data_IF_355632169480
#
_entry.id   IF_355632169480
#
_cell.length_a   1.000
_cell.length_b   1.000
_cell.length_c   1.000
_cell.angle_alpha   90.00
_cell.angle_beta   90.00
_cell.angle_gamma   90.00
#
_symmetry.space_group_name_H-M   'P 1'
#
loop_
_entity.id
_entity.type
_entity.pdbx_description
1 polymer ?
#
# COMPACT_ATOMS: atom_id res chain seq x y z
N UNK A 1 27.33 20.06 -10.15
CA UNK A 1 26.03 20.29 -10.18
C UNK A 1 25.47 19.23 -8.88
N UNK A 2 25.91 19.63 -7.87
CA UNK A 2 25.25 18.28 -6.82
C UNK A 2 23.24 18.34 -6.85
N UNK A 3 23.14 17.12 -6.62
CA UNK A 3 21.86 16.88 -6.90
C UNK A 3 21.61 17.67 -5.50
N UNK A 4 20.24 18.41 -6.12
CA UNK A 4 19.29 18.70 -4.95
C UNK A 4 18.66 18.00 -3.68
N UNK A 5 18.68 18.14 -2.65
CA UNK A 5 18.61 17.12 -1.50
C UNK A 5 16.87 16.36 -1.92
N UNK A 6 16.16 17.44 -2.49
CA UNK A 6 14.67 16.59 -3.04
C UNK A 6 14.58 15.37 -3.61
N UNK A 7 15.79 15.24 -4.39
CA UNK A 7 16.04 13.64 -5.21
C UNK A 7 16.06 12.42 -4.84
N UNK A 8 16.75 12.60 -3.64
CA UNK A 8 17.52 11.29 -2.80
C UNK A 8 16.48 10.90 -2.32
N UNK A 9 16.13 9.50 -2.70
CA UNK A 9 15.01 8.09 -1.90
C UNK A 9 15.16 8.32 -0.72
N UNK A 10 13.91 8.03 0.17
CA UNK A 10 14.11 8.02 1.61
C UNK A 10 14.93 6.33 1.71
N UNK A 11 15.76 6.14 1.78
CA UNK A 11 16.56 4.54 1.75
C UNK A 11 15.62 3.34 1.71
N UNK A 12 16.16 2.56 2.95
CA UNK A 12 15.38 1.24 3.51
C UNK A 12 13.99 1.14 3.41
N UNK A 13 13.17 0.06 3.37
CA UNK A 13 12.02 0.15 3.23
C UNK A 13 11.78 0.45 4.63
N UNK A 14 10.15 1.46 5.15
CA UNK A 14 9.61 1.71 6.26
C UNK A 14 8.50 0.90 6.57
N UNK A 15 8.36 1.16 7.78
CA UNK A 15 6.44 0.77 7.91
C UNK A 15 5.98 2.21 8.57
N UNK A 16 4.94 2.76 7.41
CA UNK A 16 4.47 3.62 6.62
C UNK A 16 3.33 3.72 7.61
N UNK A 17 2.25 4.83 8.36
CA UNK A 17 1.33 5.05 8.85
C UNK A 17 0.16 5.76 8.11
N UNK A 18 -0.23 5.22 6.56
CA UNK A 18 -1.37 6.01 6.25
C UNK A 18 -2.26 5.78 6.62
N UNK A 19 -2.65 7.06 6.61
CA UNK A 19 -4.53 7.41 7.45
C UNK A 19 -5.81 6.77 5.92
N UNK A 20 -6.76 6.03 6.54
CA UNK A 20 -7.48 5.19 5.26
C UNK A 20 -8.00 6.76 4.36
N UNK A 21 -8.36 7.66 4.93
CA UNK A 21 -8.57 8.61 3.92
C UNK A 21 -7.64 8.90 2.57
N UNK A 22 -6.39 8.79 2.89
CA UNK A 22 -5.17 8.64 2.05
C UNK A 22 -5.09 7.70 0.93
N UNK A 23 -5.22 6.19 1.72
CA UNK A 23 -5.47 5.38 1.14
C UNK A 23 -6.45 5.31 -0.04
N UNK A 24 -7.74 5.70 0.36
CA UNK A 24 -8.69 6.11 -0.55
C UNK A 24 -8.74 6.85 -1.89
N UNK A 25 -8.13 7.97 -1.62
CA UNK A 25 -7.38 9.04 -2.48
C UNK A 25 -6.48 8.33 -3.66
N UNK A 26 -5.91 7.91 -3.18
CA UNK A 26 -4.14 6.93 -3.48
C UNK A 26 -5.11 6.20 -4.74
N UNK A 27 -5.67 4.87 -3.77
CA UNK A 27 -6.28 3.96 -5.01
C UNK A 27 -7.38 4.45 -5.31
N UNK A 28 -7.78 5.32 -5.20
CA UNK A 28 -9.62 5.96 -6.61
C UNK A 28 -10.81 4.97 -5.97
N UNK A 29 -11.02 4.60 -4.51
CA UNK A 29 -11.75 4.51 -3.72
C UNK A 29 -12.73 4.98 -3.13
N UNK A 30 -14.02 4.56 -3.13
CA UNK A 30 -15.08 4.99 -2.11
C UNK A 30 -15.23 4.10 -1.17
N UNK A 31 -15.96 4.70 -0.01
CA UNK A 31 -16.44 3.16 0.78
C UNK A 31 -17.49 2.24 -0.01
N UNK A 32 -18.11 2.70 -0.84
CA UNK A 32 -18.75 1.87 -1.19
C UNK A 32 -18.17 0.44 -2.23
N UNK A 33 -16.56 0.91 -2.91
CA UNK A 33 -15.92 0.08 -3.28
C UNK A 33 -15.24 -1.37 -1.96
N UNK A 34 -14.95 -0.45 -0.93
CA UNK A 34 -14.86 -1.26 0.28
C UNK A 34 -15.55 -2.81 0.62
N UNK A 35 -17.33 -2.41 0.61
CA UNK A 35 -18.53 -3.37 0.94
C UNK A 35 -18.92 -3.93 -0.42
N UNK A 36 -18.18 -4.54 -1.20
CA UNK A 36 -18.36 -5.52 -2.28
C UNK A 36 -17.69 -6.67 -1.92
N UNK A 37 -16.76 -6.71 -1.33
CA UNK A 37 -16.27 -8.19 -0.78
C UNK A 37 -15.25 -8.03 0.42
N UNK A 38 -14.50 -9.05 0.77
CA UNK A 38 -13.28 -9.12 1.09
C UNK A 38 -11.85 -8.20 0.72
N UNK A 39 -11.61 -7.07 1.27
CA UNK A 39 -10.28 -6.35 1.07
C UNK A 39 -8.84 -7.25 1.73
N UNK A 40 -8.08 -6.71 1.01
CA UNK A 40 -6.05 -7.14 0.90
C UNK A 40 -5.66 -5.94 0.64
N UNK A 41 -4.75 -5.69 2.29
CA UNK A 41 -3.91 -4.22 2.33
C UNK A 41 -2.64 -5.56 2.50
N UNK A 42 -1.74 -5.18 1.40
CA UNK A 42 -0.69 -5.53 1.02
C UNK A 42 0.49 -4.59 0.56
N UNK A 43 1.59 -4.48 0.81
CA UNK A 43 1.32 -4.41 2.68
C UNK A 43 0.79 -3.38 3.24
N UNK A 44 0.29 -3.92 4.19
CA UNK A 44 -0.10 -3.41 5.18
C UNK A 44 0.12 -2.01 6.05
N UNK A 45 1.87 -2.39 6.09
CA UNK A 45 2.28 -1.57 7.29
C UNK A 45 1.58 -1.19 8.47
N UNK A 46 1.84 -0.23 9.42
CA UNK A 46 0.95 0.60 9.75
C UNK A 46 -0.40 1.43 9.89
N UNK A 47 -0.87 1.17 9.17
CA UNK A 47 -2.39 1.59 8.35
C UNK A 47 -3.34 1.52 9.05
N UNK A 48 -4.73 2.57 9.07
CA UNK A 48 -5.46 2.30 9.54
C UNK A 48 -6.71 2.00 8.59
N UNK A 49 -6.28 1.40 7.63
CA UNK A 49 -7.35 1.53 6.38
C UNK A 49 -8.56 0.33 7.06
N UNK A 50 -7.11 -0.81 7.22
CA UNK A 50 -8.17 -2.09 7.17
C UNK A 50 -8.95 -1.68 8.46
N UNK A 51 -8.70 -1.13 9.60
CA UNK A 51 -9.86 -0.70 10.67
C UNK A 51 -11.12 -0.14 10.12
N UNK A 52 -10.66 0.88 9.37
CA UNK A 52 -11.89 1.67 8.32
C UNK A 52 -12.93 0.65 7.86
N UNK A 53 -12.12 -0.04 7.19
CA UNK A 53 -13.16 -1.21 6.39
C UNK A 53 -13.78 -2.06 7.35
N UNK A 54 -13.26 -2.34 8.46
CA UNK A 54 -14.12 -3.29 9.32
C UNK A 54 -15.32 -2.43 9.85
N UNK A 55 -14.83 -0.85 10.30
CA UNK A 55 -15.62 -0.39 10.86
C UNK A 55 -16.98 0.49 10.29
N UNK A 56 -17.11 0.00 8.79
CA UNK A 56 -17.97 0.22 8.10
C UNK A 56 -18.38 -0.49 7.97
N UNK A 57 -18.27 -2.04 8.26
CA UNK A 57 -19.18 -2.96 8.54
C UNK A 57 -18.49 -4.18 6.97
N UNK A 58 -17.18 -3.63 6.48
CA UNK A 58 -16.36 -4.42 5.62
C UNK A 58 -15.38 -5.90 5.96
N UNK A 59 -15.19 -6.37 5.50
CA UNK A 59 -14.23 -7.72 5.69
C UNK A 59 -12.59 -6.96 5.35
N UNK A 60 -11.72 -6.86 6.03
CA UNK A 60 -10.50 -6.57 5.81
C UNK A 60 -9.11 -7.65 6.32
N UNK A 61 -8.15 -7.87 5.66
CA UNK A 61 -6.98 -8.26 5.83
C UNK A 61 -6.01 -7.63 5.55
N UNK A 62 -4.99 -7.24 6.51
CA UNK A 62 -3.71 -6.71 6.23
C UNK A 62 -2.74 -7.26 6.11
N UNK A 63 -1.89 -7.69 5.51
CA UNK A 63 -0.46 -8.49 5.25
C UNK A 63 0.89 -7.54 5.69
N UNK A 64 1.46 -8.14 5.98
CA UNK A 64 3.10 -7.25 6.10
C UNK A 64 4.03 -8.20 6.64
N UNK A 65 5.27 -8.52 6.03
CA UNK A 65 6.15 -9.49 6.79
C UNK A 65 6.67 -8.71 8.40
N UNK A 66 6.36 -7.31 8.48
CA UNK A 66 6.55 -7.11 10.13
C UNK A 66 5.60 -7.40 11.14
N UNK A 67 4.55 -8.46 10.78
CA UNK A 67 3.32 -8.73 11.66
C UNK A 67 3.97 -9.92 12.46
N UNK A 68 4.85 -10.45 12.11
CA UNK A 68 5.69 -11.22 12.86
C UNK A 68 5.87 -11.15 14.50
N UNK A 69 6.32 -10.03 13.83
CA UNK A 69 6.58 -9.13 15.72
C UNK A 69 5.82 -9.08 16.67
N UNK A 70 5.99 -8.94 17.93
CA UNK A 70 5.32 -9.26 19.17
C UNK A 70 4.69 -7.36 19.04
N UNK A 71 3.70 -6.66 19.80
CA UNK A 71 3.17 -5.40 19.53
C UNK A 71 4.51 -4.52 20.25
N UNK A 72 5.15 -4.92 20.65
CA UNK A 72 5.80 -3.68 21.56
C UNK A 72 7.00 -3.60 20.93
N UNK A 73 7.67 -4.22 19.94
CA UNK A 73 9.02 -4.47 18.86
C UNK A 73 8.58 -3.87 17.89
N UNK A 74 7.02 -4.21 16.92
CA UNK A 74 6.49 -3.33 16.09
C UNK A 74 6.01 -1.91 16.69
N UNK A 75 6.15 -1.69 17.86
CA UNK A 75 6.19 0.00 18.34
C UNK A 75 7.26 0.74 18.09
N UNK A 76 8.29 -0.06 18.77
CA UNK A 76 9.67 0.48 18.76
C UNK A 76 10.18 0.61 17.19
N UNK A 77 9.79 -0.43 16.45
CA UNK A 77 9.63 -0.23 14.66
C UNK A 77 9.66 1.14 13.75
N UNK A 78 8.19 1.07 14.14
CA UNK A 78 7.01 1.90 13.75
C UNK A 78 7.71 3.44 14.17
N UNK A 79 7.68 3.59 15.67
CA UNK A 79 7.89 5.08 16.10
C UNK A 79 9.37 5.54 15.25
N UNK A 80 10.63 4.43 14.64
CA UNK A 80 12.05 4.98 14.05
C UNK A 80 11.55 4.96 13.21
N UNK A 81 11.00 4.59 12.28
CA UNK A 81 10.50 4.74 11.05
C UNK A 81 9.57 6.24 10.67
N UNK A 82 8.80 6.37 11.63
CA UNK A 82 7.85 7.62 11.87
C UNK A 82 8.86 9.04 12.20
N UNK A 83 10.14 8.72 12.68
CA UNK A 83 11.21 9.59 13.00
C UNK A 83 12.16 9.83 11.64
N UNK A 84 12.27 8.89 11.06
CA UNK A 84 12.65 8.97 9.59
C UNK A 84 12.10 9.56 8.89
N UNK A 85 10.48 9.27 8.71
CA UNK A 85 9.77 10.25 7.67
C UNK A 85 9.93 11.76 7.91
N UNK A 86 9.35 11.95 9.29
CA UNK A 86 9.79 12.89 10.09
C UNK A 86 11.19 14.21 9.13
N UNK A 87 12.10 13.46 9.54
CA UNK A 87 13.63 13.86 9.27
C UNK A 87 13.66 14.01 7.80
N UNK A 88 13.03 13.17 6.52
CA UNK A 88 13.20 13.57 5.20
C UNK A 88 12.26 14.12 5.03
N UNK A 89 10.98 14.57 5.52
CA UNK A 89 10.21 15.84 4.96
C UNK A 89 9.86 16.65 5.56
N UNK A 90 10.85 16.79 6.57
CA UNK A 90 11.52 18.51 6.83
C UNK A 90 12.50 19.02 6.22
N UNK A 91 13.00 18.56 4.86
CA UNK A 91 14.48 18.41 4.13
C UNK A 91 13.43 19.09 2.65
N UNK A 92 12.38 18.88 2.47
CA UNK A 92 11.44 18.79 1.11
C UNK A 92 10.46 19.59 1.50
N UNK A 93 10.30 20.98 1.89
CA UNK A 93 9.22 21.62 1.83
C UNK A 93 8.56 21.48 1.10
N UNK A 94 9.20 21.88 -0.21
CA UNK A 94 8.41 21.89 -2.26
C UNK A 94 7.39 21.17 -2.17
N UNK A 95 8.40 20.15 -1.74
CA UNK A 95 7.21 18.33 -1.49
C UNK A 95 6.05 18.08 -0.81
N UNK A 96 6.59 18.30 0.67
CA UNK A 96 5.99 18.14 2.19
C UNK A 96 5.88 19.76 2.60
N UNK A 97 4.50 20.27 1.93
CA UNK A 97 4.74 21.86 2.70
C UNK A 97 4.07 21.50 4.07
N UNK A 98 5.02 22.35 5.25
CA UNK A 98 4.85 22.41 6.41
C UNK A 98 3.42 22.83 7.09
N UNK A 99 3.06 22.68 8.16
CA UNK A 99 1.72 22.73 8.81
C UNK A 99 2.27 24.02 9.74
N UNK A 100 1.16 24.16 10.81
CA UNK A 100 1.48 25.41 12.03
C UNK A 100 2.70 25.21 12.90
N UNK A 101 2.67 23.89 13.16
CA UNK A 101 3.88 23.49 14.05
C UNK A 101 5.41 23.40 13.03
N UNK A 102 5.11 23.69 11.61
CA UNK A 102 6.49 23.44 10.93
C UNK A 102 6.82 22.04 10.55
N UNK A 103 6.22 21.46 11.15
CA UNK A 103 6.41 19.40 10.91
C UNK A 103 5.71 19.58 9.23
N UNK A 104 5.73 19.12 8.44
CA UNK A 104 5.06 18.11 7.50
C UNK A 104 3.14 17.96 7.80
N UNK A 105 2.30 18.79 6.84
CA UNK A 105 0.85 19.46 7.91
C UNK A 105 -0.01 17.91 7.35
N UNK A 106 0.93 16.52 6.85
CA UNK A 106 0.12 15.34 7.34
C UNK A 106 0.38 14.40 8.01
N UNK A 107 1.75 14.96 8.86
CA UNK A 107 2.35 14.18 9.99
C UNK A 107 1.43 14.01 11.00
N UNK A 108 0.74 14.81 11.93
CA UNK A 108 -0.28 14.74 12.91
C UNK A 108 -1.41 13.98 12.54
N UNK A 109 -2.20 13.36 11.21
CA UNK A 109 -2.48 12.15 10.55
C UNK A 109 -2.29 10.86 10.41
N UNK A 110 -0.80 10.87 10.25
CA UNK A 110 -0.20 9.46 9.97
C UNK A 110 0.58 9.10 11.70
N UNK A 111 0.59 9.78 12.62
CA UNK A 111 0.84 9.58 13.97
C UNK A 111 -0.90 8.95 14.47
N UNK A 112 -1.43 9.42 14.36
CA UNK A 112 -3.20 9.29 14.56
C UNK A 112 -3.58 7.43 13.99
N UNK A 113 -3.12 7.67 12.63
CA UNK A 113 -3.33 6.66 12.34
C UNK A 113 -2.35 4.99 12.24
N UNK A 114 -1.00 5.99 13.05
CA UNK A 114 -0.44 4.60 14.07
C UNK A 114 -0.53 4.09 15.02
N UNK A 115 -1.42 5.70 15.64
CA UNK A 115 -2.22 4.87 17.45
C UNK A 115 -3.66 3.99 16.93
N UNK A 116 -4.39 4.35 16.08
CA UNK A 116 -5.58 3.57 15.73
C UNK A 116 -4.77 2.07 15.33
N UNK A 117 -4.07 1.86 14.01
CA UNK A 117 -3.24 0.82 13.92
C UNK A 117 -3.16 -0.12 15.19
N UNK A 118 -1.71 0.40 16.32
CA UNK A 118 -1.62 -0.13 17.01
C UNK A 118 -2.23 -0.67 18.04
N UNK A 119 -3.78 0.26 18.55
CA UNK A 119 -4.72 -0.67 19.45
C UNK A 119 -5.64 -1.75 19.05
N UNK A 120 -5.59 -1.87 17.57
CA UNK A 120 -6.38 -2.24 16.78
C UNK A 120 -5.16 -3.92 16.81
N UNK A 121 -3.78 -3.84 16.39
CA UNK A 121 -2.98 -4.80 15.92
C UNK A 121 -3.05 -5.51 17.67
N UNK A 122 -2.42 -4.83 18.56
CA UNK A 122 -2.80 -5.18 19.81
C UNK A 122 -3.69 -6.49 20.24
N UNK A 123 -5.34 -5.87 19.83
CA UNK A 123 -6.28 -6.44 20.30
C UNK A 123 -6.33 -7.78 19.10
N UNK A 124 -6.22 -7.62 18.42
CA UNK A 124 -6.02 -8.87 17.18
C UNK A 124 -4.81 -9.99 17.80
N UNK A 125 -3.81 -9.48 17.95
CA UNK A 125 -2.92 -10.45 19.03
C UNK A 125 -3.55 -10.91 20.28
N UNK A 126 -4.37 -10.40 20.97
CA UNK A 126 -4.88 -10.78 22.14
C UNK A 126 -6.18 -12.01 22.00
N UNK A 127 -6.76 -11.67 20.88
CA UNK A 127 -7.92 -12.17 21.02
C UNK A 127 -8.08 -13.29 19.55
N UNK A 128 -6.89 -13.28 19.25
CA UNK A 128 -6.09 -14.40 17.93
C UNK A 128 -7.48 -14.27 16.57
N UNK A 129 -7.69 -12.78 16.13
CA UNK A 129 -9.01 -12.50 15.14
C UNK A 129 -8.33 -12.86 13.61
N UNK A 130 -7.14 -13.00 13.49
CA UNK A 130 -6.41 -13.10 12.31
C UNK A 130 -6.56 -12.04 11.30
N UNK A 131 -6.66 -10.62 11.53
CA UNK A 131 -6.72 -9.82 10.82
C UNK A 131 -5.19 -9.02 10.30
N UNK A 132 -4.15 -9.64 10.57
CA UNK A 132 -2.98 -9.11 10.59
C UNK A 132 -2.23 -10.79 10.12
N UNK A 133 -1.96 -10.96 9.20
CA UNK A 133 -1.04 -11.96 8.55
C UNK A 133 0.21 -11.55 8.41
N UNK A 134 1.43 -12.51 8.77
CA UNK A 134 3.06 -11.91 8.51
C UNK A 134 2.86 -12.91 6.86
N UNK A 135 2.89 -12.34 5.71
CA UNK A 135 3.44 -12.78 5.06
C UNK A 135 4.35 -11.84 3.96
N UNK A 136 4.99 -12.60 2.54
CA UNK A 136 5.68 -11.56 2.31
C UNK A 136 5.31 -12.02 0.60
N UNK A 137 5.34 -10.88 -0.11
CA UNK A 137 5.24 -11.23 -1.87
C UNK A 137 6.46 -11.78 -2.42
N UNK A 138 6.39 -12.44 -2.89
CA UNK A 138 5.21 -12.71 -3.79
C UNK A 138 4.39 -13.99 -3.63
N UNK A 139 4.58 -14.72 -2.40
CA UNK A 139 3.92 -15.93 -2.26
C UNK A 139 2.62 -15.47 -1.04
N UNK A 140 1.46 -15.50 -1.17
CA UNK A 140 0.31 -14.99 -0.07
C UNK A 140 -0.59 -16.33 0.66
N UNK A 141 -0.55 -16.38 1.73
CA UNK A 141 -0.90 -17.94 2.48
C UNK A 141 -2.76 -18.04 2.09
N UNK A 142 -3.21 -17.28 0.80
CA UNK A 142 -4.50 -17.36 0.82
C UNK A 142 -5.05 -18.06 -0.58
N UNK A 143 -6.02 -18.65 -0.43
CA UNK A 143 -6.84 -19.47 -1.67
C UNK A 143 -6.93 -18.43 -2.88
N UNK A 144 -7.44 -18.72 -4.21
CA UNK A 144 -7.38 -18.28 -5.15
C UNK A 144 -8.64 -16.99 -5.25
N UNK A 145 -8.80 -16.08 -4.96
CA UNK A 145 -10.01 -15.39 -5.73
C UNK A 145 -10.47 -14.92 -4.07
N UNK A 146 -9.89 -14.95 -3.05
CA UNK A 146 -10.24 -14.19 -1.52
C UNK A 146 -10.99 -13.55 -1.50
N UNK A 147 -9.84 -12.51 -2.33
CA UNK A 147 -10.40 -10.68 -2.31
C UNK A 147 -11.12 -10.74 -3.28
N UNK A 148 -12.20 -9.58 -3.12
CA UNK A 148 -13.10 -8.59 -4.22
C UNK A 148 -11.81 -7.56 -4.50
N UNK A 149 -10.89 -6.90 -3.56
CA UNK A 149 -10.55 -6.03 -4.04
C UNK A 149 -8.98 -6.16 -3.30
N UNK A 150 -7.36 -5.94 -3.70
CA UNK A 150 -6.32 -6.21 -3.23
C UNK A 150 -5.29 -4.64 -3.38
N UNK A 151 -4.95 -3.91 -2.45
CA UNK A 151 -4.52 -2.93 -2.53
C UNK A 151 -3.12 -2.78 -1.89
N UNK A 152 -1.73 -2.63 -2.62
CA UNK A 152 -0.45 -2.18 -2.48
C UNK A 152 -0.17 -1.16 -2.96
N UNK A 153 0.20 -0.52 -1.76
CA UNK A 153 0.78 1.17 -1.59
C UNK A 153 2.49 1.21 -0.97
N UNK A 154 2.77 1.77 -1.45
CA UNK A 154 4.04 2.51 -1.54
C UNK A 154 5.19 1.28 -1.24
N UNK A 155 5.30 0.35 -1.99
CA UNK A 155 6.37 -0.99 -1.89
C UNK A 155 6.73 -1.33 -3.32
N UNK A 156 5.85 -0.98 -4.37
CA UNK A 156 6.41 -2.14 -5.51
C UNK A 156 7.19 -1.36 -6.38
N UNK A 157 7.06 -0.17 -6.73
CA UNK A 157 7.40 1.02 -7.41
C UNK A 157 8.08 2.01 -6.75
N UNK A 158 7.78 2.34 -5.66
CA UNK A 158 8.47 3.41 -4.53
C UNK A 158 9.93 2.96 -4.32
N UNK A 159 10.48 1.68 -4.08
CA UNK A 159 11.64 1.10 -3.83
C UNK A 159 12.26 0.36 -5.11
N UNK A 160 12.79 0.33 -6.35
CA UNK A 160 13.03 -0.35 -7.69
C UNK A 160 14.46 -0.93 -7.26
N UNK A 161 15.13 -0.54 -6.69
CA UNK A 161 16.17 -0.58 -5.82
C UNK A 161 16.30 -2.04 -5.20
N UNK A 162 15.02 -2.15 -4.68
CA UNK A 162 14.70 -3.30 -3.79
C UNK A 162 14.45 -5.28 -3.93
N UNK A 163 13.70 -4.31 -5.41
CA UNK A 163 13.39 -5.65 -6.30
C UNK A 163 13.35 -5.41 -7.83
N UNK A 164 13.72 -6.68 -8.56
CA UNK A 164 14.28 -7.25 -9.70
C UNK A 164 12.77 -7.09 -10.69
N UNK A 165 12.74 -6.55 -11.62
CA UNK A 165 11.14 -6.79 -12.74
C UNK A 165 11.11 -8.23 -12.47
N UNK A 166 11.39 -9.15 -12.18
CA UNK A 166 10.68 -10.32 -11.49
C UNK A 166 9.89 -10.73 -10.72
N UNK A 167 10.29 -10.15 -9.31
CA UNK A 167 9.51 -9.91 -8.29
C UNK A 167 8.29 -9.06 -8.17
N UNK A 168 8.90 -8.15 -9.18
CA UNK A 168 7.18 -6.78 -9.94
C UNK A 168 6.26 -8.15 -10.20
N UNK A 169 6.29 -8.90 -11.18
CA UNK A 169 5.78 -9.43 -11.63
C UNK A 169 5.21 -10.23 -10.97
N UNK A 170 5.95 -11.26 -10.32
CA UNK A 170 5.37 -12.14 -9.64
C UNK A 170 4.65 -11.86 -8.61
N UNK A 171 4.86 -10.21 -7.73
CA UNK A 171 4.11 -10.15 -6.96
C UNK A 171 2.82 -9.70 -7.48
N UNK A 172 2.70 -8.69 -8.81
CA UNK A 172 1.33 -8.41 -9.09
C UNK A 172 0.47 -9.78 -9.43
N UNK A 173 0.89 -10.48 -10.52
CA UNK A 173 -0.02 -12.02 -10.73
C UNK A 173 0.01 -12.95 -9.42
N UNK A 174 0.75 -12.68 -8.22
CA UNK A 174 0.20 -12.82 -6.99
C UNK A 174 -1.14 -12.33 -6.30
N UNK A 175 -0.85 -11.32 -6.06
CA UNK A 175 -2.02 -9.84 -5.74
C UNK A 175 -3.33 -10.49 -6.97
N UNK A 176 -3.47 -10.59 -7.97
CA UNK A 176 -4.36 -10.94 -9.36
C UNK A 176 -4.89 -12.61 -8.52
N UNK A 177 -4.25 -13.70 -8.24
CA UNK A 177 -4.66 -14.88 -7.75
C UNK A 177 -4.89 -14.56 -6.65
N UNK A 178 -4.84 -13.78 -5.97
CA UNK A 178 -5.75 -13.79 -4.51
C UNK A 178 -6.82 -12.94 -4.26
N UNK A 179 -7.00 -12.16 -5.70
CA UNK A 179 -7.91 -10.77 -5.67
C UNK A 179 -8.59 -10.78 -6.70
N UNK A 180 -9.88 -10.82 -6.89
CA UNK A 180 -10.54 -10.37 -8.25
C UNK A 180 -10.03 -8.78 -8.83
N UNK A 181 -10.17 -8.21 -8.43
CA UNK A 181 -9.26 -6.19 -8.69
C UNK A 181 -8.18 -6.25 -7.21
N UNK A 182 -7.22 -5.56 -8.42
CA UNK A 182 -5.77 -5.14 -7.70
C UNK A 182 -5.43 -3.61 -7.93
N UNK A 183 -5.46 -2.61 -7.02
CA UNK A 183 -5.10 -1.18 -7.09
C UNK A 183 -3.76 -1.28 -6.73
N UNK A 184 -2.93 -0.48 -7.48
CA UNK A 184 -1.30 -0.16 -7.06
C UNK A 184 -1.00 1.54 -7.08
N UNK A 185 -0.57 1.93 -5.94
CA UNK A 185 0.23 3.16 -5.67
C UNK A 185 1.04 3.06 -5.06
N UNK A 186 2.38 4.51 -5.40
CA UNK A 186 2.49 4.55 -6.61
C UNK A 186 3.05 4.33 -7.83
N UNK A 187 3.09 4.99 -9.05
CA UNK A 187 3.86 4.12 -9.75
C UNK A 187 5.05 4.78 -10.50
N UNK A 188 5.56 5.77 -9.04
CA UNK A 188 6.85 6.60 -9.14
C UNK A 188 7.75 6.01 -7.73
N UNK A 189 9.10 6.01 -7.71
CA UNK A 189 10.06 5.70 -6.87
C UNK A 189 9.61 6.99 -5.66
N UNK A 190 10.34 7.12 -4.87
CA UNK A 190 10.52 8.15 -3.69
C UNK A 190 11.07 9.20 -4.24
N UNK A 191 12.14 8.95 -4.97
CA UNK A 191 12.87 9.48 -5.97
C UNK A 191 12.18 11.01 -7.30
N UNK A 192 10.77 10.55 -7.30
CA UNK A 192 9.59 11.01 -7.99
C UNK A 192 10.15 10.61 -9.97
N UNK A 193 10.82 9.10 -9.87
CA UNK A 193 10.81 9.00 -11.28
C UNK A 193 10.12 7.53 -11.60
N UNK A 194 9.18 7.79 -13.14
CA UNK A 194 8.75 6.60 -13.16
C UNK A 194 9.39 4.97 -13.21
N UNK A 195 8.88 4.09 -12.40
CA UNK A 195 9.03 2.71 -12.73
C UNK A 195 9.87 2.24 -14.12
N UNK A 196 11.00 2.28 -14.32
CA UNK A 196 11.47 1.92 -16.12
C UNK A 196 10.76 1.02 -16.84
N UNK A 197 10.65 -0.24 -16.02
CA UNK A 197 10.09 -1.29 -16.79
C UNK A 197 8.80 -1.22 -16.67
N UNK A 198 7.99 -0.68 -16.51
CA UNK A 198 6.49 -0.07 -16.26
C UNK A 198 6.01 -0.53 -17.90
N UNK A 199 6.10 -0.32 -18.53
CA UNK A 199 5.57 -0.69 -20.06
C UNK A 199 5.47 -2.17 -20.46
N UNK A 200 7.27 -2.71 -20.13
CA UNK A 200 6.83 -4.12 -20.44
C UNK A 200 6.51 -4.98 -19.44
N UNK A 201 5.93 -4.57 -17.36
CA UNK A 201 5.53 -5.37 -16.94
C UNK A 201 4.02 -5.09 -17.08
N UNK A 202 3.26 -4.39 -17.73
CA UNK A 202 2.13 -3.77 -18.14
C UNK A 202 1.65 -4.74 -19.51
N UNK A 203 2.90 -5.35 -20.47
CA UNK A 203 2.49 -5.90 -21.34
C UNK A 203 2.58 -7.07 -21.13
N UNK A 204 3.09 -7.77 -20.21
CA UNK A 204 2.97 -9.18 -19.87
C UNK A 204 1.59 -9.37 -19.22
N UNK A 205 1.61 -8.44 -18.31
CA UNK A 205 -0.11 -8.46 -17.76
C UNK A 205 -1.40 -8.29 -18.48
N UNK A 206 -0.89 -7.45 -19.86
CA UNK A 206 -2.27 -7.86 -20.88
C UNK A 206 -2.08 -9.21 -21.49
N UNK A 207 -0.93 -9.40 -21.36
CA UNK A 207 -0.56 -11.38 -22.20
C UNK A 207 -1.01 -12.37 -21.87
N UNK A 208 -1.40 -12.44 -20.24
CA UNK A 208 -1.76 -13.20 -19.15
C UNK A 208 -3.71 -13.07 -19.31
N UNK A 209 -3.93 -11.92 -19.94
CA UNK A 209 -5.30 -11.89 -20.71
C UNK A 209 -5.67 -10.46 -19.20
N UNK A 210 -5.29 -9.87 -18.49
CA UNK A 210 -5.62 -8.76 -17.37
C UNK A 210 -5.77 -7.71 -17.73
N UNK A 211 -6.81 -7.28 -17.49
CA UNK A 211 -6.88 -5.59 -17.75
C UNK A 211 -6.48 -4.71 -16.98
N UNK A 212 -6.26 -3.68 -17.80
CA UNK A 212 -4.75 -2.73 -17.11
C UNK A 212 -5.52 -1.35 -17.31
N UNK A 213 -5.81 -0.61 -16.66
CA UNK A 213 -6.03 0.37 -16.46
C UNK A 213 -5.27 1.99 -15.46
N UNK A 214 -5.02 2.71 -16.01
CA UNK A 214 -4.41 3.85 -15.22
C UNK A 214 -5.37 4.70 -14.89
N UNK A 215 -5.52 5.19 -13.68
CA UNK A 215 -6.63 5.89 -12.83
C UNK A 215 -5.91 6.95 -12.94
N UNK A 216 -6.32 8.22 -13.08
CA UNK A 216 -6.17 9.80 -12.53
C UNK A 216 -6.21 9.79 -10.98
N UNK A 217 -5.28 10.03 -10.13
CA UNK A 217 -6.01 10.54 -8.50
C UNK A 217 -5.27 12.01 -8.41
N UNK A 218 -5.51 12.30 -7.30
CA UNK A 218 -5.06 13.43 -6.43
C UNK A 218 -4.22 13.20 -5.49
N UNK A 219 -3.18 13.13 -4.91
CA UNK A 219 -2.46 12.40 -4.03
C UNK A 219 -2.52 13.21 -3.11
N UNK A 220 -2.87 13.09 -1.68
CA UNK A 220 -2.81 13.65 -1.01
C UNK A 220 -1.27 13.75 0.13
N UNK A 221 -0.40 13.21 -0.31
CA UNK A 221 0.77 13.14 -0.11
C UNK A 221 1.83 13.34 -0.70
N UNK A 222 1.90 13.12 -2.00
CA UNK A 222 2.66 14.32 -3.14
C UNK A 222 2.14 14.22 -4.48
N UNK A 223 1.83 15.38 -4.55
CA UNK A 223 1.02 15.92 -6.08
C UNK A 223 1.63 15.59 -7.24
N UNK A 224 3.09 14.77 -6.90
CA UNK A 224 3.32 14.16 -8.18
C UNK A 224 3.28 12.41 -8.52
N UNK A 225 2.79 12.17 -7.54
CA UNK A 225 1.98 10.85 -7.58
C UNK A 225 0.60 11.23 -8.18
N UNK A 226 -0.18 11.26 -9.37
CA UNK A 226 -0.83 11.79 -10.00
C UNK A 226 -1.72 10.40 -10.58
N UNK A 227 -1.00 9.08 -10.34
CA UNK A 227 -1.78 7.85 -10.85
C UNK A 227 -1.63 6.98 -10.25
N UNK A 228 -2.84 6.09 -10.17
CA UNK A 228 -2.52 4.47 -9.43
C UNK A 228 -3.11 3.78 -11.01
N UNK A 229 -2.75 2.23 -10.63
CA UNK A 229 -2.47 1.08 -11.47
C UNK A 229 -4.49 0.22 -10.97
N UNK A 230 -5.08 0.06 -11.67
CA UNK A 230 -6.07 -0.64 -11.84
C UNK A 230 -5.76 -1.95 -12.54
N UNK A 231 -5.56 -2.88 -11.92
CA UNK A 231 -5.70 -4.47 -12.73
C UNK A 231 -6.80 -5.28 -12.40
N UNK A 232 -7.74 -6.18 -13.55
CA UNK A 232 -8.67 -6.78 -13.45
C UNK A 232 -8.60 -8.47 -13.43
N UNK A 233 -8.40 -9.07 -13.38
CA UNK A 233 -8.82 -10.55 -13.93
C UNK A 233 -9.97 -10.45 -14.92
N UNK A 234 -9.90 -11.33 -15.94
CA UNK A 234 -10.88 -11.46 -17.11
C UNK A 234 -11.73 -12.45 -16.26
N UNK A 235 -12.98 -11.92 -16.67
CA UNK A 235 -14.17 -12.46 -15.83
C UNK A 235 -14.00 -13.97 -16.64
N UNK A 236 -14.58 -15.33 -15.31
CA UNK A 236 -14.71 -16.29 -15.56
C UNK A 236 -15.25 -16.67 -16.77
N UNK A 237 -15.22 -17.50 -17.53
CA UNK A 237 -16.30 -17.99 -18.62
C UNK A 237 -18.03 -18.33 -18.13
N UNK A 238 -18.80 -17.55 -18.42
CA UNK A 238 -20.22 -18.05 -18.27
C UNK A 238 -19.69 -20.01 -18.53
N UNK A 239 -19.88 -20.74 -17.44
CA UNK A 239 -20.09 -22.09 -17.32
C UNK A 239 -19.25 -23.26 -16.66
N UNK A 240 -18.50 -23.01 -15.73
CA UNK A 240 -17.85 -23.29 -15.03
C UNK A 240 -18.05 -23.20 -13.31
N UNK A 241 -19.92 -23.79 -12.96
CA UNK A 241 -19.70 -23.92 -11.42
C UNK A 241 -19.42 -25.71 -11.78
N UNK A 242 -18.27 -25.58 -10.35
CA UNK A 242 -18.37 -26.96 -9.89
C UNK A 242 -19.09 -26.89 -8.55
#
# INVERSE_FOLDING_TARGET
MLPTTSAMPIGAIIVSARPADDCLAHFALTEADLLRGPVLDCPGGASDFAVRIRALGGRAVSVDPAYDAHPERFAERLRADLERVRAWTATRLDRFPPGPDGRWHRLPSWEHAAETFMADYRRDRDEATGHYVSALLPTLPFPDRTFALATSGFLLFTYPDHFDQAFHLGALRELLRVADEVRVHPLNDSARNPYPHIAALLEALRADGVHVDTLAVESPTDRSDTHTLRLRRPALPAGCTE
#
